data_IF_133077616783
#
_entry.id   IF_133077616783
#
_cell.length_a   1.000
_cell.length_b   1.000
_cell.length_c   1.000
_cell.angle_alpha   90.00
_cell.angle_beta   90.00
_cell.angle_gamma   90.00
#
_symmetry.space_group_name_H-M   'P 1'
#
loop_
_entity.id
_entity.type
_entity.pdbx_description
1 polymer ?
#
# COMPACT_ATOMS: atom_id res chain seq x y z
N UNK A 1 -10.54 49.57 26.42
CA UNK A 1 -10.11 48.36 25.97
C UNK A 1 -10.25 47.50 26.94
N UNK A 2 -11.55 46.54 26.44
CA UNK A 2 -11.91 46.14 25.26
C UNK A 2 -12.31 44.86 25.37
N UNK A 3 -14.04 44.81 25.73
CA UNK A 3 -14.25 43.34 25.88
C UNK A 3 -14.76 43.08 24.27
N UNK A 4 -14.40 42.15 23.93
CA UNK A 4 -14.93 41.61 22.75
C UNK A 4 -16.08 40.63 23.15
N UNK A 5 -17.21 41.03 22.67
CA UNK A 5 -18.42 40.20 22.54
C UNK A 5 -18.18 39.28 21.62
N UNK A 6 -18.19 37.52 22.14
CA UNK A 6 -18.54 36.60 21.23
C UNK A 6 -19.51 36.29 20.89
N UNK A 7 -20.09 36.63 19.73
CA UNK A 7 -21.45 36.31 19.29
C UNK A 7 -21.08 35.17 18.17
N UNK A 8 -21.42 33.61 19.07
CA UNK A 8 -21.50 32.35 18.24
C UNK A 8 -22.57 32.33 17.55
N UNK A 9 -22.44 32.17 16.05
CA UNK A 9 -23.36 32.80 15.02
C UNK A 9 -24.28 31.32 14.77
N UNK A 10 -24.04 30.61 15.46
CA UNK A 10 -24.74 28.94 15.09
C UNK A 10 -25.51 28.51 16.64
N UNK A 11 -26.56 28.58 16.51
CA UNK A 11 -27.26 27.62 17.47
C UNK A 11 -27.25 25.97 17.36
N UNK A 12 -26.53 25.16 18.19
CA UNK A 12 -26.11 24.02 18.15
C UNK A 12 -27.19 23.57 18.70
N UNK A 13 -28.08 22.77 17.92
CA UNK A 13 -29.16 22.28 18.41
C UNK A 13 -28.67 20.72 19.72
N UNK A 14 -28.96 20.82 20.99
CA UNK A 14 -28.52 20.36 21.72
C UNK A 14 -29.58 18.65 21.46
N UNK A 15 -28.74 17.59 20.81
CA UNK A 15 -29.20 16.36 21.16
C UNK A 15 -29.75 15.92 22.03
N UNK A 16 -31.09 15.08 21.78
CA UNK A 16 -32.19 14.70 22.45
C UNK A 16 -31.59 14.24 23.62
N UNK A 17 -31.71 14.04 25.28
CA UNK A 17 -31.48 13.36 25.95
C UNK A 17 -31.34 11.82 25.69
N UNK A 18 -30.49 10.65 25.28
CA UNK A 18 -30.31 9.29 24.64
C UNK A 18 -30.10 9.08 26.61
N UNK A 19 -30.64 7.63 26.76
CA UNK A 19 -30.03 6.94 27.99
C UNK A 19 -28.57 6.37 28.35
N UNK A 20 -28.34 7.09 29.57
CA UNK A 20 -26.78 6.47 29.75
C UNK A 20 -25.93 5.42 29.12
N UNK A 21 -26.65 4.03 29.27
CA UNK A 21 -26.12 3.03 28.21
C UNK A 21 -25.87 3.35 27.22
N UNK A 22 -26.61 4.27 26.22
CA UNK A 22 -26.89 4.23 25.24
C UNK A 22 -26.18 5.59 24.28
N UNK A 23 -25.58 6.53 25.15
CA UNK A 23 -25.21 7.09 25.31
C UNK A 23 -23.39 7.20 25.16
N UNK A 24 -22.97 6.42 26.18
CA UNK A 24 -21.68 5.84 26.52
C UNK A 24 -21.00 4.63 25.28
N UNK A 25 -22.30 3.74 25.19
CA UNK A 25 -22.53 2.81 23.49
C UNK A 25 -22.30 3.82 22.61
N UNK A 26 -22.82 4.88 22.18
CA UNK A 26 -22.48 5.56 21.39
C UNK A 26 -21.26 6.46 21.29
N UNK A 27 -20.37 6.56 22.43
CA UNK A 27 -19.46 7.31 22.51
C UNK A 27 -18.17 6.44 21.94
N UNK A 28 -18.46 5.56 23.00
CA UNK A 28 -17.24 4.25 22.42
C UNK A 28 -17.12 4.02 21.48
N UNK A 29 -18.32 3.87 20.41
CA UNK A 29 -18.01 3.56 19.30
C UNK A 29 -17.93 4.83 18.13
N UNK A 30 -18.26 5.90 18.89
CA UNK A 30 -17.42 7.00 17.96
C UNK A 30 -16.25 6.99 18.11
N UNK A 31 -15.53 6.88 19.79
CA UNK A 31 -14.06 7.00 19.80
C UNK A 31 -13.15 6.16 19.29
N UNK A 32 -13.62 4.67 18.94
CA UNK A 32 -13.27 3.43 18.15
C UNK A 32 -13.44 3.32 17.24
N UNK A 33 -14.41 3.81 16.27
CA UNK A 33 -14.99 3.67 14.72
C UNK A 33 -15.36 4.87 14.44
N UNK A 34 -14.74 5.99 14.24
CA UNK A 34 -15.08 7.16 13.41
C UNK A 34 -15.26 7.25 12.42
N UNK A 35 -14.59 6.77 11.52
CA UNK A 35 -14.96 6.42 9.87
C UNK A 35 -15.37 5.01 10.04
N UNK A 36 -16.40 4.47 10.36
CA UNK A 36 -17.18 3.53 9.61
C UNK A 36 -17.18 3.32 8.30
N UNK A 37 -16.11 2.53 7.35
CA UNK A 37 -15.59 2.72 5.93
C UNK A 37 -16.48 2.17 5.32
N UNK A 38 -17.70 1.00 6.25
CA UNK A 38 -18.97 0.74 6.01
C UNK A 38 -20.18 1.22 5.85
N UNK A 39 -20.21 2.79 6.54
CA UNK A 39 -21.52 3.25 6.25
C UNK A 39 -22.17 3.79 4.97
N UNK A 40 -21.21 3.70 3.70
CA UNK A 40 -21.70 3.40 2.66
C UNK A 40 -22.54 2.81 2.01
N UNK A 41 -22.16 1.50 2.34
CA UNK A 41 -22.83 0.32 1.65
C UNK A 41 -24.07 -0.29 2.99
N UNK A 42 -24.52 0.62 3.77
CA UNK A 42 -25.70 0.49 4.45
C UNK A 42 -26.92 0.48 3.98
N UNK A 43 -26.93 0.92 2.81
CA UNK A 43 -28.25 0.90 1.93
C UNK A 43 -28.44 0.69 0.44
N UNK A 44 -27.34 0.05 0.05
CA UNK A 44 -27.36 -0.66 -1.14
C UNK A 44 -27.46 -1.90 -1.68
N UNK A 45 -28.34 -2.53 -3.09
CA UNK A 45 -28.34 -3.59 -3.73
C UNK A 45 -27.16 -4.59 -3.44
N UNK A 46 -27.85 -5.84 -3.16
CA UNK A 46 -26.27 -6.84 -3.14
C UNK A 46 -25.45 -7.16 -4.29
N UNK A 47 -26.40 -6.24 -5.27
CA UNK A 47 -25.17 -5.79 -6.43
C UNK A 47 -23.86 -5.16 -6.32
N UNK A 48 -24.20 -3.96 -5.68
CA UNK A 48 -23.81 -3.04 -5.32
C UNK A 48 -22.41 -3.42 -3.93
N UNK A 49 -22.99 -3.85 -3.53
CA UNK A 49 -22.13 -4.29 -2.15
C UNK A 49 -20.91 -5.37 -2.75
N UNK A 50 -21.11 -6.42 -4.06
CA UNK A 50 -20.08 -7.11 -4.18
C UNK A 50 -19.41 -6.21 -5.23
N UNK A 51 -19.89 -5.10 -5.93
CA UNK A 51 -18.83 -3.85 -6.95
C UNK A 51 -18.06 -3.60 -5.78
N UNK A 52 -18.63 -2.62 -4.53
CA UNK A 52 -17.92 -2.20 -4.24
C UNK A 52 -16.82 -2.70 -3.13
N UNK A 53 -17.18 -4.21 -2.74
CA UNK A 53 -15.97 -5.17 -1.77
C UNK A 53 -14.86 -4.97 -3.34
N UNK A 54 -15.11 -5.68 -4.11
CA UNK A 54 -14.24 -5.76 -5.31
C UNK A 54 -13.69 -4.05 -5.57
N UNK A 55 -13.97 -3.51 -5.62
CA UNK A 55 -13.48 -2.06 -5.49
C UNK A 55 -12.46 -1.65 -4.25
N UNK A 56 -12.45 -2.17 -3.17
CA UNK A 56 -12.10 -2.19 -2.40
C UNK A 56 -10.66 -3.12 -2.06
N UNK A 57 -10.91 -4.25 -2.64
CA UNK A 57 -9.92 -5.06 -3.10
C UNK A 57 -9.16 -4.72 -4.03
N UNK A 58 -9.70 -4.21 -5.24
CA UNK A 58 -8.63 -3.37 -6.66
C UNK A 58 -9.02 -1.90 -6.64
N UNK A 59 -8.63 -1.19 -6.29
CA UNK A 59 -8.89 -0.21 -6.17
C UNK A 59 -8.54 0.47 -7.69
N UNK A 60 -7.93 -0.28 -8.24
CA UNK A 60 -7.94 0.44 -10.14
C UNK A 60 -9.16 -0.14 -10.62
N UNK A 61 -10.58 -0.60 -10.34
CA UNK A 61 -11.63 -0.35 -10.69
C UNK A 61 -12.34 0.65 -10.47
N UNK A 62 -11.94 1.34 -9.42
CA UNK A 62 -12.90 2.58 -8.97
C UNK A 62 -11.90 3.91 -9.84
N UNK A 63 -10.90 4.15 -9.85
CA UNK A 63 -10.19 5.29 -10.87
C UNK A 63 -10.30 4.94 -12.40
N UNK A 64 -9.58 3.84 -13.21
CA UNK A 64 -9.64 3.76 -14.12
C UNK A 64 -10.77 4.71 -15.41
N UNK A 65 -12.31 3.53 -14.66
CA UNK A 65 -13.22 4.82 -15.52
C UNK A 65 -13.60 6.14 -14.98
N UNK A 66 -12.57 6.72 -14.47
CA UNK A 66 -12.94 8.29 -14.56
C UNK A 66 -11.44 8.86 -14.63
N UNK A 67 -10.60 7.89 -15.48
CA UNK A 67 -9.31 8.68 -15.74
C UNK A 67 -9.64 8.88 -17.75
N UNK A 68 -8.69 10.63 -17.39
CA UNK A 68 -9.15 10.89 -18.75
C UNK A 68 -7.74 11.07 -19.94
N UNK A 69 -8.29 11.50 -21.15
CA UNK A 69 -6.87 11.33 -21.88
C UNK A 69 -5.66 11.95 -21.81
N UNK A 70 -5.77 12.95 -20.78
CA UNK A 70 -4.66 14.19 -20.45
C UNK A 70 -4.11 13.85 -19.43
N UNK A 71 -4.20 12.97 -18.51
CA UNK A 71 -3.53 12.18 -17.44
C UNK A 71 -3.26 10.68 -18.22
N UNK A 72 -3.27 10.47 -19.18
CA UNK A 72 -2.99 9.54 -20.22
C UNK A 72 -1.14 10.06 -20.74
N UNK A 73 -1.45 11.10 -20.78
CA UNK A 73 -0.05 11.82 -21.60
C UNK A 73 0.62 12.07 -20.59
N UNK A 74 0.23 12.76 -19.71
CA UNK A 74 1.40 13.10 -18.25
C UNK A 74 1.25 12.36 -18.13
N UNK A 75 1.28 10.49 -17.43
CA UNK A 75 1.70 9.64 -17.11
C UNK A 75 2.57 8.89 -18.02
N UNK A 76 2.37 8.99 -19.34
CA UNK A 76 2.84 8.20 -20.30
C UNK A 76 4.40 8.59 -20.08
N UNK A 77 4.30 10.23 -20.36
CA UNK A 77 5.56 11.10 -19.96
C UNK A 77 6.24 10.52 -18.72
N UNK A 78 6.04 10.76 -17.41
CA UNK A 78 6.11 10.66 -16.53
C UNK A 78 6.85 8.97 -15.91
N UNK A 79 6.20 7.68 -16.92
CA UNK A 79 6.42 6.18 -16.89
C UNK A 79 7.78 6.27 -17.57
N UNK A 80 7.77 6.95 -18.71
CA UNK A 80 9.07 7.04 -19.58
C UNK A 80 10.39 6.96 -18.79
N UNK A 81 10.17 8.48 -18.25
CA UNK A 81 11.14 8.98 -17.19
C UNK A 81 11.34 8.35 -16.27
N UNK A 82 10.54 7.85 -15.28
CA UNK A 82 10.59 6.91 -14.58
C UNK A 82 11.18 5.34 -14.66
N UNK A 83 10.70 4.68 -16.13
CA UNK A 83 11.45 3.78 -16.49
C UNK A 83 12.87 4.01 -17.02
N UNK A 84 13.28 4.83 -17.36
CA UNK A 84 15.02 5.40 -17.79
C UNK A 84 15.93 5.10 -16.99
N UNK A 85 14.84 5.84 -15.94
CA UNK A 85 15.86 5.80 -14.31
C UNK A 85 15.61 4.35 -13.83
N UNK A 86 14.63 3.36 -13.46
CA UNK A 86 14.66 2.16 -12.77
C UNK A 86 15.39 0.98 -13.78
N UNK A 87 15.28 1.22 -14.98
CA UNK A 87 16.50 0.03 -15.51
C UNK A 87 17.96 -0.24 -15.15
N UNK A 88 19.01 1.35 -15.58
CA UNK A 88 20.07 1.14 -14.84
C UNK A 88 20.45 0.83 -13.35
N UNK A 89 19.24 1.64 -12.45
CA UNK A 89 19.06 1.34 -10.88
C UNK A 89 18.90 -0.11 -10.40
N UNK A 90 17.96 -0.77 -11.50
CA UNK A 90 17.70 -2.38 -11.30
C UNK A 90 18.96 -3.14 -11.80
N UNK A 91 19.31 -2.70 -12.50
CA UNK A 91 20.59 -3.53 -12.63
C UNK A 91 22.25 -3.21 -11.86
N UNK A 92 22.21 -2.36 -11.57
CA UNK A 92 23.33 -1.62 -10.55
C UNK A 92 22.56 -2.64 -8.96
N UNK A 93 21.87 -2.57 -8.70
CA UNK A 93 21.20 -2.96 -7.39
C UNK A 93 21.14 -4.35 -7.09
N UNK A 94 21.22 -5.16 -8.54
CA UNK A 94 21.34 -6.78 -8.90
C UNK A 94 22.55 -7.10 -8.36
N UNK A 95 23.37 -6.36 -9.24
CA UNK A 95 24.66 -6.69 -9.06
C UNK A 95 25.61 -6.30 -7.30
N UNK A 96 24.70 -5.44 -7.06
CA UNK A 96 25.46 -5.11 -5.39
C UNK A 96 24.80 -6.35 -4.87
N UNK A 97 23.62 -6.69 -5.05
CA UNK A 97 23.11 -7.80 -4.44
C UNK A 97 24.16 -9.45 -5.12
N UNK A 98 25.02 -9.17 -5.40
CA UNK A 98 25.59 -10.39 -6.36
C UNK A 98 25.04 -11.33 -7.23
N UNK A 99 23.72 -11.01 -7.96
CA UNK A 99 22.84 -11.57 -8.42
C UNK A 99 23.16 -11.10 -9.93
N UNK A 100 22.38 -12.14 -10.83
CA UNK A 100 21.97 -11.61 -12.37
C UNK A 100 21.57 -10.27 -12.30
N UNK A 101 21.92 -9.37 -13.49
CA UNK A 101 21.01 -8.30 -13.69
C UNK A 101 19.95 -8.59 -14.34
N UNK A 102 19.39 -9.61 -14.82
CA UNK A 102 18.01 -9.70 -15.49
C UNK A 102 17.16 -9.81 -14.14
N UNK A 103 17.50 -10.29 -12.99
CA UNK A 103 17.01 -10.46 -11.39
C UNK A 103 16.00 -9.03 -11.73
N UNK A 104 17.31 -7.98 -11.04
CA UNK A 104 17.24 -6.77 -10.87
C UNK A 104 16.34 -6.01 -11.78
N UNK A 105 15.83 -6.48 -13.25
CA UNK A 105 15.41 -5.58 -14.10
C UNK A 105 13.59 -7.02 -14.01
N UNK A 106 13.30 -7.62 -13.65
CA UNK A 106 12.30 -8.60 -13.02
C UNK A 106 11.81 -7.94 -11.66
N UNK A 107 12.51 -7.52 -10.70
CA UNK A 107 12.29 -7.08 -9.22
C UNK A 107 11.93 -5.47 -9.79
N UNK A 108 12.32 -4.41 -10.32
CA UNK A 108 11.51 -3.19 -10.81
C UNK A 108 10.95 -3.30 -11.90
N UNK A 109 9.99 -4.24 -12.45
CA UNK A 109 9.11 -4.31 -13.05
C UNK A 109 7.65 -4.57 -12.79
N UNK A 110 7.73 -6.19 -12.15
CA UNK A 110 7.10 -6.80 -11.81
C UNK A 110 6.06 -5.71 -10.37
N UNK A 111 6.85 -6.58 -9.33
CA UNK A 111 6.21 -5.75 -8.02
C UNK A 111 5.76 -3.87 -8.29
N UNK A 112 5.80 -3.41 -9.23
CA UNK A 112 5.27 -1.51 -9.43
C UNK A 112 4.08 -2.58 -10.53
N UNK A 113 3.98 -2.97 -11.00
CA UNK A 113 2.87 -4.11 -11.88
C UNK A 113 1.62 -4.31 -10.81
N UNK A 114 2.05 -5.08 -10.23
CA UNK A 114 1.61 -5.65 -9.09
C UNK A 114 0.61 -4.67 -7.92
N UNK A 115 1.69 -3.69 -7.47
CA UNK A 115 1.09 -2.54 -7.17
C UNK A 115 0.58 -1.61 -7.58
N UNK A 116 0.43 -1.21 -8.87
CA UNK A 116 -0.24 -0.32 -9.35
C UNK A 116 -1.52 -0.63 -9.28
N UNK A 117 -2.18 -2.11 -9.27
CA UNK A 117 -3.50 -3.19 -9.39
C UNK A 117 -4.04 -2.93 -8.28
N UNK A 118 -3.02 -3.00 -7.10
CA UNK A 118 -3.34 -3.85 -5.78
C UNK A 118 -3.51 -2.92 -4.76
N UNK A 119 -2.61 -1.84 -5.12
CA UNK A 119 -2.14 -0.96 -4.56
C UNK A 119 -2.92 0.36 -3.62
N UNK A 120 -3.22 0.59 -2.47
CA UNK A 120 -3.82 2.22 -1.85
C UNK A 120 -3.23 3.53 -2.35
N UNK A 121 -2.55 3.86 -2.74
CA UNK A 121 -2.28 4.54 -2.77
C UNK A 121 -1.43 5.10 -4.66
N UNK A 122 -1.80 5.96 -5.00
CA UNK A 122 -1.32 6.05 -6.42
C UNK A 122 -0.66 6.56 -6.62
N UNK A 123 0.36 7.78 -6.03
CA UNK A 123 1.53 8.25 -5.75
C UNK A 123 3.02 7.38 -5.24
N UNK A 124 2.89 6.05 -4.67
CA UNK A 124 3.73 5.17 -4.30
C UNK A 124 4.84 4.19 -5.54
N UNK A 125 6.18 4.91 -5.51
CA UNK A 125 6.51 4.12 -6.53
C UNK A 125 7.42 2.97 -5.77
N UNK A 126 6.73 1.68 -5.90
CA UNK A 126 7.89 0.29 -5.69
C UNK A 126 8.54 0.03 -6.50
N UNK A 127 9.85 -0.79 -5.83
CA UNK A 127 11.13 -1.16 -7.23
C UNK A 127 11.99 -1.47 -6.17
N UNK A 128 13.15 -1.79 -6.69
CA UNK A 128 14.53 -2.30 -6.21
C UNK A 128 15.24 -1.02 -5.37
N UNK A 129 15.60 -1.54 -4.19
CA UNK A 129 16.10 -0.79 -3.03
C UNK A 129 17.45 -1.06 -3.08
N UNK A 130 18.74 -0.26 -2.89
CA UNK A 130 20.14 -0.28 -2.53
C UNK A 130 20.63 -1.14 -1.30
N UNK A 131 19.95 -0.76 -0.63
CA UNK A 131 20.09 -1.02 1.35
C UNK A 131 19.54 -2.85 1.23
N UNK A 132 18.73 -3.16 0.74
CA UNK A 132 18.31 -4.45 0.50
C UNK A 132 19.11 -5.14 -0.22
N UNK A 133 19.66 -4.42 -1.17
CA UNK A 133 20.72 -5.66 -2.09
C UNK A 133 21.53 -5.55 -1.40
N UNK A 134 22.16 -4.90 -0.67
CA UNK A 134 23.44 -4.95 0.12
C UNK A 134 23.39 -5.88 1.34
N UNK A 135 21.77 -6.16 1.79
CA UNK A 135 21.37 -6.92 2.69
C UNK A 135 21.63 -7.98 2.12
N UNK A 136 21.09 -8.53 1.32
CA UNK A 136 21.05 -9.99 0.48
C UNK A 136 21.85 -10.39 0.19
N UNK A 137 23.35 -9.68 -0.13
CA UNK A 137 24.83 -9.80 0.01
C UNK A 137 25.35 -9.88 1.10
N UNK A 138 25.22 -9.52 2.16
CA UNK A 138 26.19 -9.73 3.18
C UNK A 138 25.08 -10.91 3.79
N UNK A 139 24.06 -11.30 3.99
CA UNK A 139 23.71 -12.35 4.81
C UNK A 139 23.87 -13.88 3.59
N UNK A 140 23.64 -13.98 2.28
CA UNK A 140 23.47 -14.93 1.19
C UNK A 140 25.57 -15.11 1.76
N UNK A 141 26.32 -14.05 1.23
CA UNK A 141 27.23 -14.21 0.59
C UNK A 141 28.60 -15.03 2.06
N UNK A 142 27.78 -14.72 3.15
CA UNK A 142 28.15 -15.76 4.24
C UNK A 142 28.22 -16.79 4.02
N UNK A 143 27.10 -17.70 3.54
CA UNK A 143 26.78 -18.69 3.91
C UNK A 143 27.08 -19.47 2.34
N UNK A 144 27.08 -18.67 1.48
CA UNK A 144 26.93 -19.27 -0.31
C UNK A 144 28.16 -18.48 -0.98
N UNK A 145 29.27 -18.87 -1.59
CA UNK A 145 29.70 -18.35 -2.34
C UNK A 145 29.02 -17.54 -3.96
N UNK A 146 28.87 -16.74 -4.18
CA UNK A 146 28.19 -16.37 -5.69
C UNK A 146 28.72 -17.39 -6.64
N UNK A 147 29.86 -16.95 -6.71
CA UNK A 147 30.81 -17.55 -7.83
C UNK A 147 31.29 -19.08 -8.38
N UNK A 148 31.33 -19.82 -6.80
CA UNK A 148 31.04 -21.45 -7.27
C UNK A 148 29.82 -22.06 -7.46
N UNK A 149 28.77 -21.68 -6.87
CA UNK A 149 27.17 -21.68 -6.59
C UNK A 149 26.25 -20.97 -7.18
N UNK A 150 26.67 -20.13 -8.01
CA UNK A 150 25.13 -19.27 -8.62
C UNK A 150 23.74 -19.82 -8.48
N UNK A 151 23.94 -20.72 -9.19
CA UNK A 151 22.77 -21.49 -9.49
C UNK A 151 21.92 -21.36 -7.74
N UNK A 152 23.11 -21.88 -6.36
CA UNK A 152 22.18 -22.17 -5.54
C UNK A 152 22.12 -20.54 -4.51
N UNK A 153 23.04 -19.95 -5.01
CA UNK A 153 22.62 -18.48 -4.54
C UNK A 153 21.54 -17.83 -4.70
N UNK A 154 20.76 -18.14 -5.99
CA UNK A 154 19.73 -17.51 -6.65
C UNK A 154 18.55 -18.24 -5.99
N UNK A 155 19.03 -19.06 -5.86
CA UNK A 155 17.86 -19.95 -5.12
C UNK A 155 17.12 -19.28 -3.31
N UNK A 156 18.46 -19.18 -2.47
CA UNK A 156 18.57 -18.86 -1.36
C UNK A 156 18.26 -17.40 -1.39
N UNK A 157 18.24 -16.31 -2.56
CA UNK A 157 18.04 -15.14 -2.72
C UNK A 157 16.13 -15.26 -2.70
N UNK A 158 16.11 -16.11 -3.97
CA UNK A 158 14.33 -15.88 -4.11
C UNK A 158 13.46 -16.58 -3.09
N UNK A 159 13.81 -18.12 -2.16
CA UNK A 159 13.37 -18.26 -1.13
C UNK A 159 13.35 -17.54 0.25
N UNK A 160 14.53 -16.95 0.36
CA UNK A 160 14.83 -15.61 1.52
C UNK A 160 13.04 -14.42 1.63
N UNK A 161 13.50 -14.47 0.03
CA UNK A 161 12.16 -13.27 -0.49
C UNK A 161 10.92 -13.55 -0.44
N UNK A 162 10.91 -14.77 -0.74
CA UNK A 162 9.28 -15.76 -0.48
C UNK A 162 8.63 -15.54 0.62
N UNK A 163 9.76 -16.05 1.73
CA UNK A 163 9.48 -15.61 3.58
C UNK A 163 9.71 -14.35 4.10
N UNK A 164 10.21 -13.62 3.34
CA UNK A 164 10.33 -12.38 3.83
C UNK A 164 8.65 -11.33 3.39
N UNK A 165 7.94 -12.20 1.86
CA UNK A 165 6.55 -11.99 1.33
C UNK A 165 5.83 -12.40 2.68
N UNK A 166 5.86 -13.60 2.99
CA UNK A 166 5.04 -14.67 3.57
C UNK A 166 4.98 -13.73 4.85
N UNK A 167 5.58 -13.13 5.56
CA UNK A 167 6.14 -12.66 6.45
C UNK A 167 5.40 -10.96 6.80
N UNK A 168 5.55 -10.75 5.72
CA UNK A 168 4.85 -9.07 5.60
C UNK A 168 3.69 -9.17 5.40
N UNK A 169 2.76 -10.35 4.41
CA UNK A 169 1.96 -10.56 4.37
C UNK A 169 0.78 -10.97 5.81
N UNK A 170 1.76 -11.87 6.72
CA UNK A 170 1.19 -12.23 8.09
C UNK A 170 1.11 -10.73 9.07
N UNK A 171 2.02 -10.29 9.08
CA UNK A 171 2.05 -9.03 9.80
C UNK A 171 1.35 -7.81 9.35
N UNK A 172 0.74 -8.09 7.37
CA UNK A 172 -0.39 -6.91 7.23
C UNK A 172 -1.53 -7.29 7.92
N UNK A 173 -1.73 -8.95 7.82
CA UNK A 173 -3.13 -9.87 8.24
C UNK A 173 -3.12 -9.13 9.76
N UNK A 174 -2.30 -9.51 10.55
CA UNK A 174 -2.36 -9.07 11.67
C UNK A 174 -2.79 -7.36 12.23
N UNK A 175 -2.05 -6.65 11.26
CA UNK A 175 -2.32 -4.97 11.58
C UNK A 175 -3.67 -5.28 11.20
N UNK A 176 -4.52 -5.99 10.55
CA UNK A 176 -5.78 -5.19 9.80
C UNK A 176 -6.81 -6.35 11.06
N UNK A 177 -6.16 -6.82 11.24
CA UNK A 177 -6.96 -8.04 12.69
C UNK A 177 -7.27 -6.81 14.10
N UNK A 178 -6.37 -6.37 14.33
CA UNK A 178 -5.87 -5.22 15.37
C UNK A 178 -7.05 -3.75 15.10
N UNK A 179 -7.00 -3.40 13.77
CA UNK A 179 -7.89 -2.58 13.35
C UNK A 179 -9.86 -3.11 13.16
N UNK A 180 -9.86 -4.22 13.79
CA UNK A 180 -10.87 -4.91 13.47
C UNK A 180 -11.82 -5.11 15.46
N UNK A 181 -10.94 -4.81 16.20
CA UNK A 181 -10.94 -4.85 17.83
C UNK A 181 -11.14 -3.45 18.27
#
# INVERSE_FOLDING_TARGET
MGNADYECPHPVAIPPSKPLFQSLESSLKETFFPDDPFRHFKNQRLSRKLVLGLQYFVPILEWAPRYTFEFFKADLIAGITIASLAVPQGISYANLANLPPIIGLYSSFVPPLVYAMLGSSRDLAVGTVAVASLLISSMLGKEVNPNENPKLYLQLALTATFFAGVLQASLGFLRSADRNV
#
